data_IF_182028553735
#
_entry.id   IF_182028553735
#
_cell.length_a   1.000
_cell.length_b   1.000
_cell.length_c   1.000
_cell.angle_alpha   90.00
_cell.angle_beta   90.00
_cell.angle_gamma   90.00
#
_symmetry.space_group_name_H-M   'P 1'
#
loop_
_entity.id
_entity.type
_entity.pdbx_description
1 polymer ?
#
# COMPACT_ATOMS: atom_id res chain seq x y z
N UNK A 1 15.59 12.91 14.51
CA UNK A 1 14.91 12.33 13.65
C UNK A 1 15.59 13.54 12.22
N UNK A 2 16.29 12.32 11.06
CA UNK A 2 17.08 12.93 10.20
C UNK A 2 15.96 14.03 9.12
N UNK A 3 16.31 15.00 8.52
CA UNK A 3 15.37 15.79 8.12
C UNK A 3 15.45 15.24 6.91
N UNK A 4 14.69 15.70 5.92
CA UNK A 4 13.89 15.42 4.44
C UNK A 4 15.22 15.24 3.17
N UNK A 5 15.71 16.77 3.77
CA UNK A 5 17.46 16.76 2.97
C UNK A 5 18.01 15.57 2.77
N UNK A 6 18.50 15.07 4.33
CA UNK A 6 19.35 14.12 4.81
C UNK A 6 18.63 12.74 4.35
N UNK A 7 17.71 12.48 4.39
CA UNK A 7 16.93 11.21 3.96
C UNK A 7 17.10 11.02 2.38
N UNK A 8 16.83 12.29 1.58
CA UNK A 8 17.29 12.50 -0.05
C UNK A 8 18.72 12.24 -0.25
N UNK A 9 19.77 12.72 0.31
CA UNK A 9 20.97 12.81 0.29
C UNK A 9 21.43 11.04 0.48
N UNK A 10 20.90 10.29 1.45
CA UNK A 10 21.35 8.91 1.49
C UNK A 10 19.98 7.75 0.78
N UNK A 11 18.90 8.65 0.16
CA UNK A 11 18.27 7.76 -0.97
C UNK A 11 19.62 7.68 -1.87
N UNK A 12 19.88 8.72 -1.79
CA UNK A 12 20.58 8.76 -3.24
C UNK A 12 22.22 7.66 -3.45
N UNK A 13 22.30 7.90 -2.08
CA UNK A 13 23.87 7.36 -2.19
C UNK A 13 23.36 5.34 -2.52
N UNK A 14 22.19 4.97 -1.57
CA UNK A 14 21.60 3.97 -2.28
C UNK A 14 21.53 3.57 -3.73
N UNK A 15 20.87 4.93 -3.91
CA UNK A 15 20.58 4.27 -5.61
C UNK A 15 21.41 4.78 -6.64
N UNK A 16 22.88 5.13 -6.06
CA UNK A 16 23.95 5.43 -6.98
C UNK A 16 24.38 3.39 -6.62
N UNK A 17 24.83 3.15 -5.23
CA UNK A 17 25.62 1.87 -5.30
C UNK A 17 24.68 0.65 -5.90
N UNK A 18 23.25 0.61 -5.69
CA UNK A 18 22.68 -0.25 -6.27
C UNK A 18 21.86 -0.39 -7.45
N UNK A 19 22.47 0.54 -8.58
CA UNK A 19 22.22 0.77 -9.65
C UNK A 19 22.05 -0.20 -10.70
N UNK A 20 21.25 -0.61 -11.00
CA UNK A 20 20.80 -1.70 -12.23
C UNK A 20 21.26 -3.20 -11.42
N UNK A 21 21.00 -3.33 -10.01
CA UNK A 21 21.01 -4.36 -9.07
C UNK A 21 19.30 -4.82 -9.01
N UNK A 22 19.14 -3.17 -8.43
CA UNK A 22 17.59 -2.94 -7.95
C UNK A 22 16.84 -1.87 -8.11
N UNK A 23 15.98 -2.19 -8.69
CA UNK A 23 14.69 -0.87 -8.93
C UNK A 23 14.88 -0.20 -7.80
N UNK A 24 14.95 1.18 -7.83
CA UNK A 24 14.61 1.90 -6.74
C UNK A 24 14.14 3.50 -7.45
N UNK A 25 12.96 3.69 -6.82
CA UNK A 25 12.03 4.45 -7.03
C UNK A 25 11.98 5.33 -5.80
N UNK A 26 11.76 6.86 -6.48
CA UNK A 26 11.44 7.85 -4.79
C UNK A 26 9.76 8.10 -4.87
N UNK A 27 9.37 7.51 -3.55
CA UNK A 27 8.07 7.34 -2.49
C UNK A 27 7.24 8.70 -2.92
N UNK A 28 6.48 8.31 -3.87
CA UNK A 28 5.57 9.85 -4.13
C UNK A 28 4.43 9.68 -2.81
N UNK A 29 4.72 10.77 -2.19
CA UNK A 29 3.82 10.69 -1.03
C UNK A 29 2.38 10.86 -1.13
N UNK A 30 2.17 11.62 -2.07
CA UNK A 30 0.75 11.98 -2.58
C UNK A 30 0.21 11.06 -3.27
N UNK A 31 1.10 10.30 -4.14
CA UNK A 31 0.14 9.12 -4.94
C UNK A 31 -0.13 7.72 -4.24
N UNK A 32 1.26 8.13 -2.84
CA UNK A 32 0.81 7.04 -1.68
C UNK A 32 -0.47 7.27 -1.13
N UNK A 33 -0.58 8.43 -0.88
CA UNK A 33 -1.70 8.74 0.35
C UNK A 33 -3.05 8.52 -0.50
N UNK A 34 -3.01 8.78 -1.96
CA UNK A 34 -3.88 8.26 -3.09
C UNK A 34 -4.41 6.81 -2.71
N UNK A 35 -3.41 6.22 -3.21
CA UNK A 35 -3.61 4.61 -3.10
C UNK A 35 -4.32 4.24 -1.88
N UNK A 36 -3.67 4.40 -0.46
CA UNK A 36 -3.84 4.34 1.22
C UNK A 36 -5.54 4.35 0.87
N UNK A 37 -6.13 5.49 0.50
CA UNK A 37 -7.35 5.95 0.54
C UNK A 37 -8.20 5.43 -0.26
N UNK A 38 -8.15 5.20 -1.28
CA UNK A 38 -8.73 3.82 -1.96
C UNK A 38 -9.11 2.74 -1.48
N UNK A 39 -7.97 2.41 -1.03
CA UNK A 39 -7.61 0.74 0.03
C UNK A 39 -8.65 0.94 1.13
N UNK A 40 -8.41 1.91 2.03
CA UNK A 40 -9.14 2.13 3.66
C UNK A 40 -10.15 2.94 3.34
N UNK A 41 -10.82 3.05 2.11
CA UNK A 41 -12.13 3.74 2.12
C UNK A 41 -13.14 3.13 2.77
N UNK A 42 -14.43 3.66 3.22
CA UNK A 42 -16.00 2.61 3.56
C UNK A 42 -16.59 3.11 1.98
N UNK A 43 -17.34 2.42 1.65
CA UNK A 43 -18.04 2.30 0.32
C UNK A 43 -19.23 2.96 0.18
N UNK A 44 -19.78 3.43 -0.48
CA UNK A 44 -19.33 3.14 -2.16
C UNK A 44 -18.63 4.71 -2.52
N UNK A 45 -17.27 4.15 -2.91
CA UNK A 45 -16.60 4.98 -3.87
C UNK A 45 -16.69 5.50 -5.16
N UNK A 46 -17.90 4.41 -5.62
CA UNK A 46 -17.92 4.68 -7.19
C UNK A 46 -17.98 6.23 -7.60
N UNK A 47 -18.77 6.93 -7.08
CA UNK A 47 -19.10 8.33 -7.30
C UNK A 47 -18.01 9.15 -6.99
N UNK A 48 -17.04 9.26 -6.20
CA UNK A 48 -15.57 9.35 -6.05
C UNK A 48 -14.77 9.01 -7.06
N UNK A 49 -14.53 8.22 -7.39
CA UNK A 49 -13.90 7.62 -8.92
C UNK A 49 -14.61 8.13 -9.91
N UNK A 50 -15.75 8.00 -10.22
CA UNK A 50 -16.66 8.85 -11.51
C UNK A 50 -15.84 10.48 -11.60
N UNK A 51 -16.13 10.83 -10.48
CA UNK A 51 -15.83 12.33 -10.13
C UNK A 51 -14.43 13.03 -10.14
N UNK A 52 -13.80 12.14 -9.67
CA UNK A 52 -12.15 11.91 -10.12
C UNK A 52 -11.59 11.92 -11.01
N UNK A 53 -12.24 10.66 -11.65
CA UNK A 53 -11.72 10.98 -13.59
C UNK A 53 -12.36 11.74 -14.70
N UNK A 54 -13.35 12.77 -14.37
CA UNK A 54 -14.20 13.32 -15.06
C UNK A 54 -13.47 15.04 -14.22
N UNK A 55 -12.33 15.02 -13.35
CA UNK A 55 -11.74 15.99 -12.93
C UNK A 55 -9.87 15.53 -13.51
N UNK A 56 -9.95 14.91 -14.56
CA UNK A 56 -8.99 14.87 -15.32
C UNK A 56 -7.75 13.31 -14.54
N UNK A 57 -8.42 12.70 -13.47
CA UNK A 57 -7.95 11.13 -13.01
C UNK A 57 -6.42 11.59 -12.44
N UNK A 58 -5.61 12.67 -12.52
CA UNK A 58 -4.79 12.30 -11.97
C UNK A 58 -4.49 13.22 -10.38
N UNK A 59 -3.66 13.29 -9.69
CA UNK A 59 -3.40 14.22 -8.35
C UNK A 59 -3.57 15.14 -7.89
N UNK A 60 -4.20 16.32 -9.02
CA UNK A 60 -5.24 17.55 -8.89
C UNK A 60 -6.53 17.60 -8.92
N UNK A 61 -6.88 16.23 -9.55
CA UNK A 61 -8.31 15.98 -9.72
C UNK A 61 -8.80 14.91 -8.97
N UNK A 62 -7.56 14.36 -7.81
CA UNK A 62 -8.09 13.29 -6.64
C UNK A 62 -8.65 14.96 -5.94
N UNK A 63 -7.67 15.43 -5.72
CA UNK A 63 -7.65 17.00 -4.42
C UNK A 63 -8.80 17.71 -4.61
N UNK A 64 -9.05 17.62 -6.04
CA UNK A 64 -10.64 18.33 -5.98
C UNK A 64 -12.01 17.28 -5.59
N UNK A 65 -11.98 16.06 -6.38
CA UNK A 65 -13.00 15.43 -5.66
C UNK A 65 -12.88 14.89 -3.82
N UNK A 66 -12.02 14.75 -3.51
CA UNK A 66 -11.53 14.89 -2.29
C UNK A 66 -12.34 16.45 -0.84
N UNK A 67 -12.13 17.37 -2.18
CA UNK A 67 -12.46 18.31 -1.50
C UNK A 67 -14.27 18.32 -1.60
N UNK A 68 -14.44 17.96 -2.73
CA UNK A 68 -15.92 18.10 -3.50
C UNK A 68 -16.67 16.95 -1.93
N UNK A 69 -16.16 16.16 -1.78
CA UNK A 69 -17.24 15.20 -1.37
C UNK A 69 -17.02 15.06 0.14
N UNK A 70 -15.99 15.97 0.60
CA UNK A 70 -15.55 16.22 1.87
C UNK A 70 -14.89 15.55 2.58
N UNK A 71 -13.95 14.59 2.02
CA UNK A 71 -13.44 13.07 2.35
C UNK A 71 -12.93 12.92 3.74
N UNK A 72 -12.75 12.17 4.31
CA UNK A 72 -12.42 12.16 5.64
C UNK A 72 -10.80 11.22 5.59
N UNK A 73 -9.88 11.26 6.14
CA UNK A 73 -8.42 10.59 6.12
C UNK A 73 -7.78 9.66 7.23
N UNK A 74 -8.75 10.14 8.45
CA UNK A 74 -8.68 9.49 9.55
C UNK A 74 -8.18 7.59 9.65
N UNK A 75 -8.89 7.10 8.41
CA UNK A 75 -8.70 5.92 8.25
C UNK A 75 -7.36 5.60 7.24
N UNK A 76 -6.64 6.40 6.62
CA UNK A 76 -5.21 6.31 6.54
C UNK A 76 -4.35 6.21 7.42
N UNK A 77 -4.71 7.24 8.77
CA UNK A 77 -3.88 6.98 9.70
C UNK A 77 -4.24 6.47 11.18
N UNK A 78 -5.14 6.42 10.96
CA UNK A 78 -5.14 5.40 12.27
C UNK A 78 -5.90 3.99 11.77
N UNK A 79 -6.29 3.48 10.44
CA UNK A 79 -5.93 1.65 10.47
C UNK A 79 -8.00 2.06 11.11
N UNK A 80 -7.91 0.52 10.99
CA UNK A 80 -9.46 -0.21 11.61
C UNK A 80 -9.39 -0.70 12.90
N UNK A 81 -10.10 -0.48 13.71
CA UNK A 81 -10.35 -1.00 15.34
C UNK A 81 -10.10 -2.38 15.03
N UNK A 82 -9.55 -3.27 16.39
CA UNK A 82 -10.05 -4.49 16.32
C UNK A 82 -11.78 -5.09 16.74
N UNK A 83 -11.67 -5.83 15.31
CA UNK A 83 -12.86 -6.56 15.32
C UNK A 83 -14.03 -5.68 14.64
N UNK A 84 -13.55 -4.38 13.75
CA UNK A 84 -14.36 -3.55 13.05
C UNK A 84 -14.40 -4.38 11.42
N UNK A 85 -15.96 -4.54 11.09
CA UNK A 85 -15.69 -5.11 9.71
C UNK A 85 -15.27 -4.25 8.69
N UNK A 86 -14.32 -4.82 7.76
CA UNK A 86 -13.71 -4.15 6.96
C UNK A 86 -14.18 -4.01 5.76
N UNK A 87 -13.75 -3.06 4.71
CA UNK A 87 -15.10 -2.03 3.88
C UNK A 87 -15.02 -3.71 2.28
N UNK A 88 -13.64 -4.26 2.79
CA UNK A 88 -13.24 -5.52 1.61
C UNK A 88 -14.39 -6.96 2.45
N UNK A 89 -15.10 -6.60 3.73
CA UNK A 89 -15.34 -8.07 4.17
C UNK A 89 -16.65 -8.51 3.25
N UNK A 90 -17.03 -8.25 1.91
CA UNK A 90 -17.89 -8.44 1.32
C UNK A 90 -17.21 -9.52 0.93
N UNK A 91 -15.89 -9.40 0.22
CA UNK A 91 -15.53 -10.48 -0.83
C UNK A 91 -15.42 -11.61 -0.11
N UNK A 92 -15.55 -12.43 -0.68
CA UNK A 92 -15.33 -14.43 -0.67
C UNK A 92 -14.63 -14.54 -1.68
N UNK A 93 -13.40 -15.00 -0.73
CA UNK A 93 -12.11 -15.74 -1.75
C UNK A 93 -13.30 -17.56 -1.92
N UNK A 94 -12.86 -17.93 -2.75
CA UNK A 94 -13.26 -19.01 -2.86
C UNK A 94 -12.24 -20.05 -2.71
N UNK A 95 -13.04 -20.91 -1.79
CA UNK A 95 -11.91 -22.15 -1.27
C UNK A 95 -10.82 -22.58 -1.89
N UNK A 96 -10.96 -22.46 -3.13
CA UNK A 96 -10.15 -23.54 -4.00
C UNK A 96 -8.57 -22.48 -4.23
N UNK A 97 -8.79 -20.93 -4.00
CA UNK A 97 -7.49 -20.14 -3.89
C UNK A 97 -7.23 -20.27 -2.73
N UNK A 98 -7.42 -20.54 -1.30
CA UNK A 98 -7.00 -20.82 0.23
C UNK A 98 -6.15 -21.95 -0.05
N UNK A 99 -6.36 -22.79 -0.67
CA UNK A 99 -5.37 -24.09 -0.46
C UNK A 99 -4.01 -23.55 -1.15
N UNK A 100 -4.33 -22.43 -2.43
CA UNK A 100 -2.95 -22.05 -2.83
C UNK A 100 -1.99 -20.94 -2.27
N UNK A 101 -2.61 -20.62 -1.06
CA UNK A 101 -2.16 -19.20 -0.23
C UNK A 101 -1.31 -19.92 0.58
N UNK A 102 -2.29 -20.66 1.48
CA UNK A 102 -1.54 -22.26 2.16
C UNK A 102 -0.43 -22.65 2.04
N UNK A 103 -0.85 -23.20 0.94
CA UNK A 103 0.82 -23.97 0.27
C UNK A 103 2.06 -23.00 0.37
N UNK A 104 1.88 -21.50 -0.26
CA UNK A 104 2.60 -20.92 -0.32
C UNK A 104 3.14 -20.46 0.99
N UNK A 105 2.58 -20.53 1.82
CA UNK A 105 3.05 -20.08 3.62
C UNK A 105 3.93 -20.69 3.71
N UNK A 106 3.17 -22.48 3.87
CA UNK A 106 3.94 -23.32 4.24
C UNK A 106 5.41 -23.48 3.19
N UNK A 107 5.32 -23.67 2.36
CA UNK A 107 6.63 -23.45 1.08
C UNK A 107 7.63 -21.93 1.97
N UNK A 108 6.97 -21.22 2.20
CA UNK A 108 8.01 -19.65 2.80
C UNK A 108 8.48 -20.35 4.25
N UNK A 109 7.55 -20.75 5.11
CA UNK A 109 7.57 -21.08 6.36
C UNK A 109 9.33 -22.37 6.03
N UNK A 110 9.03 -23.10 5.31
CA UNK A 110 10.01 -24.20 5.49
C UNK A 110 11.34 -23.42 4.48
N UNK A 111 11.45 -22.92 3.48
CA UNK A 111 12.66 -22.04 3.62
C UNK A 111 13.28 -21.26 4.64
N UNK A 112 12.09 -20.66 4.91
CA UNK A 112 12.79 -19.83 6.83
C UNK A 112 13.62 -20.30 7.41
N UNK A 113 13.01 -21.71 7.80
CA UNK A 113 13.26 -22.69 8.60
C UNK A 113 15.20 -23.27 8.27
N UNK A 114 14.95 -23.34 6.76
CA UNK A 114 15.84 -24.14 6.18
C UNK A 114 16.97 -22.76 6.44
N UNK A 115 17.03 -21.99 6.21
CA UNK A 115 17.92 -20.53 6.15
C UNK A 115 18.09 -20.17 7.23
N UNK A 116 17.87 -20.24 8.36
CA UNK A 116 17.62 -20.17 9.91
C UNK A 116 19.09 -21.43 10.57
N UNK A 117 18.54 -22.98 9.90
CA UNK A 117 19.69 -23.63 10.11
C UNK A 117 21.04 -23.66 9.45
N UNK A 118 20.89 -23.43 8.31
CA UNK A 118 22.25 -22.48 7.74
C UNK A 118 22.67 -21.48 8.26
N UNK A 119 22.18 -20.77 8.87
CA UNK A 119 23.13 -19.64 9.89
C UNK A 119 23.06 -19.62 11.09
N UNK A 120 23.32 -20.89 11.47
CA UNK A 120 23.45 -20.95 12.67
C UNK A 120 24.50 -22.30 12.91
N UNK A 121 25.27 -22.61 11.93
CA UNK A 121 26.31 -23.46 11.41
C UNK A 121 27.60 -22.43 10.81
#
# INVERSE_FOLDING_TARGET
MKSVQELKQVFKVYQESLKGLVESRDYDIEWSLTQAFLALSEKPLGKFIVTWAEEGGGLHGFKKAVKRFNVNFSRVFKGYEVGEALPWSFIKIPHEKSVSSRIQAEIIYSFMEKAKRLSNE
#
